data_IF_905921046069
#
_entry.id   IF_905921046069
#
_cell.length_a   1.000
_cell.length_b   1.000
_cell.length_c   1.000
_cell.angle_alpha   90.00
_cell.angle_beta   90.00
_cell.angle_gamma   90.00
#
_symmetry.space_group_name_H-M   'P 1'
#
loop_
_entity.id
_entity.type
_entity.pdbx_description
1 polymer ?
#
# COMPACT_ATOMS: atom_id res chain seq x y z
N UNK A 1 6.61 11.29 23.10
CA UNK A 1 7.68 10.38 22.04
C UNK A 1 6.87 10.91 20.80
N UNK A 2 7.59 12.20 20.50
CA UNK A 2 6.53 12.60 19.25
C UNK A 2 6.88 11.32 17.70
N UNK A 3 5.53 11.32 17.15
CA UNK A 3 5.59 10.49 16.41
C UNK A 3 6.15 10.91 14.39
N UNK A 4 7.26 11.10 14.41
CA UNK A 4 7.95 11.52 13.24
C UNK A 4 7.46 10.79 11.66
N UNK A 5 6.34 11.28 11.29
CA UNK A 5 5.95 11.12 9.78
C UNK A 5 7.31 11.47 9.28
N UNK A 6 7.99 10.79 8.74
CA UNK A 6 8.66 10.97 7.75
C UNK A 6 8.32 10.91 6.27
N UNK A 7 7.77 12.51 6.38
CA UNK A 7 7.05 12.18 5.11
C UNK A 7 8.50 12.34 3.85
N UNK A 8 8.93 11.26 3.01
CA UNK A 8 9.79 10.63 2.11
C UNK A 8 9.40 11.05 0.94
N UNK A 9 9.48 12.73 0.31
CA UNK A 9 9.47 13.62 -0.74
C UNK A 9 10.32 12.99 -1.78
N UNK A 10 10.24 12.28 -2.40
CA UNK A 10 10.71 11.97 -4.08
C UNK A 10 12.29 11.67 -3.90
N UNK A 11 12.60 10.52 -3.55
CA UNK A 11 13.75 9.82 -4.75
C UNK A 11 14.07 8.58 -4.82
N UNK A 12 13.65 8.17 -3.28
CA UNK A 12 13.45 6.32 -3.30
C UNK A 12 12.87 5.72 -2.74
N UNK A 13 11.62 5.16 -3.03
CA UNK A 13 10.43 4.38 -2.71
C UNK A 13 11.07 3.44 -2.08
N UNK A 14 11.76 2.99 -1.38
CA UNK A 14 12.47 2.01 -1.07
C UNK A 14 12.52 2.10 0.77
N UNK A 15 12.06 1.56 1.48
CA UNK A 15 11.75 1.36 2.79
C UNK A 15 12.48 0.34 3.41
N UNK A 16 12.80 0.24 5.12
CA UNK A 16 13.24 -1.14 5.68
C UNK A 16 12.61 -1.38 6.64
N UNK A 17 11.88 -2.69 6.72
CA UNK A 17 10.84 -2.88 7.84
C UNK A 17 11.41 -4.56 7.92
N UNK A 18 11.34 -4.20 9.49
CA UNK A 18 11.74 -5.35 10.25
C UNK A 18 12.99 -6.53 9.34
N UNK A 19 14.08 -5.52 9.18
CA UNK A 19 15.14 -6.21 8.27
C UNK A 19 14.94 -6.48 6.77
N UNK A 20 13.51 -6.42 6.05
CA UNK A 20 13.68 -6.08 4.55
C UNK A 20 13.46 -5.02 4.29
N UNK A 21 14.02 -5.54 2.85
CA UNK A 21 14.09 -4.04 1.54
C UNK A 21 13.00 -4.23 1.11
N UNK A 22 12.08 -3.08 0.84
CA UNK A 22 10.24 -3.54 0.71
C UNK A 22 10.92 -1.69 -0.63
N UNK A 23 10.08 -2.42 -1.80
CA UNK A 23 10.16 -1.40 -2.66
C UNK A 23 8.24 -0.63 -3.13
N UNK A 24 8.04 0.58 -2.06
CA UNK A 24 7.29 0.73 -2.30
C UNK A 24 6.11 1.04 -3.58
N UNK A 25 6.95 1.33 -4.47
CA UNK A 25 7.11 1.60 -5.79
C UNK A 25 6.06 0.21 -6.34
N UNK A 26 6.79 -0.74 -6.23
CA UNK A 26 6.11 -2.27 -6.71
C UNK A 26 5.17 -2.45 -6.31
N UNK A 27 4.76 -2.39 -4.90
CA UNK A 27 3.21 -2.05 -4.41
C UNK A 27 2.06 -1.03 -5.09
N UNK A 28 2.38 -0.02 -5.15
CA UNK A 28 1.93 0.96 -5.69
C UNK A 28 1.43 0.47 -7.16
N UNK A 29 2.52 0.04 -7.92
CA UNK A 29 2.15 -0.12 -9.61
C UNK A 29 1.23 -1.12 -9.81
N UNK A 30 1.10 -2.66 -8.76
CA UNK A 30 0.32 -3.09 -8.75
C UNK A 30 -0.97 -3.26 -8.44
N UNK A 31 -1.05 -2.09 -6.57
CA UNK A 31 -2.39 -1.46 -6.93
C UNK A 31 -2.90 -0.73 -7.76
N UNK A 32 -2.56 0.19 -8.41
CA UNK A 32 -3.14 0.77 -9.40
C UNK A 32 -2.92 0.16 -10.64
N UNK A 33 -2.85 -0.97 -10.73
CA UNK A 33 -3.41 -1.72 -11.97
C UNK A 33 -4.80 -2.45 -11.90
N UNK A 34 -5.47 -2.14 -10.64
CA UNK A 34 -6.12 -2.80 -10.86
C UNK A 34 -7.53 -1.88 -11.10
N UNK A 35 -8.70 -2.37 -12.31
CA UNK A 35 -9.49 -1.15 -12.60
C UNK A 35 -10.42 -0.43 -12.29
N UNK A 36 -10.72 -0.94 -10.49
CA UNK A 36 -11.46 -0.06 -9.13
C UNK A 36 -10.66 0.73 -8.58
N UNK A 37 -9.11 1.14 -8.83
CA UNK A 37 -8.34 2.15 -8.24
C UNK A 37 -8.05 2.84 -9.31
N UNK A 38 -8.11 4.32 -8.78
CA UNK A 38 -8.18 5.58 -9.33
C UNK A 38 -6.55 6.16 -9.13
N UNK A 39 -6.51 6.19 -7.80
CA UNK A 39 -5.16 6.59 -7.33
C UNK A 39 -4.69 5.57 -6.04
N UNK A 40 -3.54 5.57 -6.10
CA UNK A 40 -3.06 4.98 -4.45
C UNK A 40 -1.61 5.80 -4.35
N UNK A 41 -1.45 5.77 -2.85
CA UNK A 41 -0.32 5.54 -2.16
C UNK A 41 0.61 4.50 -1.09
N UNK A 42 1.32 4.14 -1.01
CA UNK A 42 1.79 3.20 0.34
C UNK A 42 3.10 3.75 0.98
N UNK A 43 2.43 3.92 2.30
CA UNK A 43 3.41 4.33 3.10
C UNK A 43 3.93 3.18 4.53
N UNK A 44 5.23 3.28 4.69
CA UNK A 44 5.50 2.83 5.99
C UNK A 44 5.77 3.74 7.30
N UNK A 45 4.73 3.35 8.01
CA UNK A 45 4.20 4.03 9.35
C UNK A 45 4.33 2.96 10.29
N UNK A 46 5.42 3.28 11.45
CA UNK A 46 5.52 2.64 12.22
C UNK A 46 6.11 0.66 12.50
N UNK A 47 6.82 1.15 11.41
CA UNK A 47 7.80 -0.17 11.03
C UNK A 47 6.93 -1.24 10.38
N UNK A 48 5.27 -0.90 9.61
CA UNK A 48 4.55 -1.45 8.67
C UNK A 48 3.92 -0.69 7.51
N UNK A 49 3.09 -1.65 7.06
CA UNK A 49 2.80 -0.46 5.28
C UNK A 49 1.34 -0.39 5.70
N UNK A 50 0.85 0.65 5.05
CA UNK A 50 -0.52 0.94 4.84
C UNK A 50 -0.89 1.20 3.35
N UNK A 51 -1.55 1.35 2.86
CA UNK A 51 -2.35 1.39 1.65
C UNK A 51 -3.22 2.70 1.32
N UNK A 52 -3.16 3.75 1.31
CA UNK A 52 -4.09 4.94 0.81
C UNK A 52 -4.55 4.72 -0.89
N UNK A 53 -5.65 4.19 -0.83
CA UNK A 53 -6.62 4.21 -2.32
C UNK A 53 -7.44 4.97 -2.38
N UNK A 54 -7.83 5.53 -3.29
CA UNK A 54 -8.78 6.19 -3.96
C UNK A 54 -9.61 4.91 -5.19
N UNK A 55 -10.76 4.91 -4.98
CA UNK A 55 -11.77 4.08 -6.05
C UNK A 55 -11.81 4.83 -6.64
N UNK A 56 -12.33 4.25 -8.35
CA UNK A 56 -13.19 4.71 -9.32
C UNK A 56 -14.27 5.28 -8.70
N UNK A 57 -15.24 4.60 -8.22
CA UNK A 57 -16.24 4.71 -7.36
C UNK A 57 -16.61 4.96 -6.37
N UNK A 58 -17.36 5.93 -5.75
CA UNK A 58 -17.52 6.42 -4.39
C UNK A 58 -18.59 5.10 -3.31
N UNK A 59 -19.37 4.45 -4.38
CA UNK A 59 -20.34 3.64 -3.36
C UNK A 59 -19.76 2.12 -3.94
N UNK A 60 -18.52 2.10 -4.03
CA UNK A 60 -18.16 0.58 -4.20
C UNK A 60 -18.12 0.14 -2.92
N UNK A 61 -18.36 -1.15 -2.76
CA UNK A 61 -17.80 -2.28 -1.82
C UNK A 61 -16.97 -1.70 -1.26
N UNK A 62 -16.16 -0.98 -0.31
CA UNK A 62 -14.63 -1.02 0.27
C UNK A 62 -13.91 -1.97 0.89
N UNK A 63 -15.04 -3.27 1.61
CA UNK A 63 -14.80 -4.46 2.32
C UNK A 63 -14.28 -5.44 1.69
N UNK A 64 -15.03 -5.36 0.39
CA UNK A 64 -14.88 -6.45 -0.48
C UNK A 64 -13.87 -5.97 -1.62
N UNK A 65 -13.57 -4.89 -2.02
CA UNK A 65 -12.32 -4.18 -2.57
C UNK A 65 -10.98 -4.54 -1.89
N UNK A 66 -11.24 -4.42 -0.28
CA UNK A 66 -9.76 -4.49 0.29
C UNK A 66 -9.17 -5.70 0.25
N UNK A 67 -10.40 -6.73 0.54
CA UNK A 67 -9.78 -8.19 0.39
C UNK A 67 -9.61 -8.74 -1.25
N UNK A 68 -9.87 -8.17 -1.76
CA UNK A 68 -9.37 -8.58 -3.54
C UNK A 68 -8.23 -7.95 -3.70
N UNK A 69 -7.33 -6.90 -3.61
CA UNK A 69 -6.38 -6.03 -3.25
C UNK A 69 -5.51 -6.96 -2.77
N UNK A 70 -5.53 -7.15 -1.55
CA UNK A 70 -4.75 -7.87 -0.47
C UNK A 70 -4.45 -9.00 -1.19
N UNK A 71 -5.31 -9.99 -1.68
CA UNK A 71 -5.24 -11.15 -2.24
C UNK A 71 -4.22 -11.06 -3.38
N UNK A 72 -4.51 -10.04 -4.51
CA UNK A 72 -3.83 -9.82 -5.68
C UNK A 72 -2.39 -9.98 -5.25
N UNK A 73 -1.93 -8.80 -4.21
CA UNK A 73 -0.66 -8.58 -4.03
C UNK A 73 -0.05 -9.67 -3.76
N UNK A 74 -0.53 -10.95 -2.43
CA UNK A 74 -0.22 -12.33 -1.85
C UNK A 74 0.22 -12.85 -2.93
N UNK A 75 -0.72 -13.12 -4.17
CA UNK A 75 -0.47 -13.58 -5.17
C UNK A 75 1.19 -13.64 -6.12
N UNK A 76 1.33 -12.29 -5.91
CA UNK A 76 2.48 -11.94 -6.46
C UNK A 76 3.43 -11.33 -5.86
N UNK A 77 3.79 -10.90 -4.78
CA UNK A 77 4.37 -10.17 -4.05
C UNK A 77 4.43 -11.23 -2.48
N UNK A 78 5.65 -11.25 -1.23
CA UNK A 78 5.79 -11.80 -0.68
C UNK A 78 5.33 -11.33 0.83
N UNK A 79 4.64 -12.08 1.22
CA UNK A 79 3.73 -11.45 2.63
C UNK A 79 4.00 -9.84 3.56
N UNK A 80 5.57 -9.67 3.33
CA UNK A 80 6.14 -8.70 4.11
C UNK A 80 6.28 -7.68 3.00
N UNK A 81 5.71 -7.50 1.83
CA UNK A 81 5.47 -6.25 1.29
C UNK A 81 4.25 -6.30 1.59
N UNK A 82 2.92 -6.80 1.88
CA UNK A 82 1.51 -6.83 1.27
C UNK A 82 0.65 -5.74 2.63
N UNK A 83 0.70 -4.66 2.38
CA UNK A 83 -0.07 -3.88 3.30
C UNK A 83 -1.30 -4.60 4.53
N UNK A 84 -0.84 -4.32 5.72
CA UNK A 84 -1.38 -4.30 6.58
C UNK A 84 -2.68 -3.44 6.96
N UNK A 85 -2.49 -2.46 6.31
CA UNK A 85 -4.27 -1.35 6.92
C UNK A 85 -4.13 -0.81 5.11
N UNK A 86 -5.37 -0.96 4.50
CA UNK A 86 -5.99 -0.51 3.56
C UNK A 86 -6.88 0.78 3.65
N UNK A 87 -6.70 1.84 3.44
CA UNK A 87 -7.30 3.37 3.88
C UNK A 87 -8.36 3.49 2.77
N UNK A 88 -9.92 3.72 2.37
CA UNK A 88 -10.53 3.76 1.29
C UNK A 88 -10.86 5.12 1.64
#
# INVERSE_FOLDING_TARGET
MVGMIDYAGRIDHQVKIRGFRIELGEIEARLQAHPAIREVSVLALDGQLAAYLVPNEPDQDQQSLRETLKNELRAHLPDYMVPTHFIV
#
